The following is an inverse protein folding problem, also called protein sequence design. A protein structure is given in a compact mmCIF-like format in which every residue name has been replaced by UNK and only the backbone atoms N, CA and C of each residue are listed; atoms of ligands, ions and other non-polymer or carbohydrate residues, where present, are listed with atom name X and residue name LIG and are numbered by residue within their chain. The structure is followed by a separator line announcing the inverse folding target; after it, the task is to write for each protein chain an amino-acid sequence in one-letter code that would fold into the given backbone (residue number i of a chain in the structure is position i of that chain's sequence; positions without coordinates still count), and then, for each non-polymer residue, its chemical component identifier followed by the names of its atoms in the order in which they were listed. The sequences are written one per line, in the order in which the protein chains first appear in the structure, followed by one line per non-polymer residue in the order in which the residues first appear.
data_IF_366376115386
#
_entry.id   IF_366376115386
#
_cell.length_a   1.000
_cell.length_b   1.000
_cell.length_c   1.000
_cell.angle_alpha   90.00
_cell.angle_beta   90.00
_cell.angle_gamma   90.00
#
_symmetry.space_group_name_H-M   'P 1'
#
loop_
_entity.id
_entity.type
_entity.pdbx_description
1 polymer ?
#
# COMPACT_ATOMS: atom_id res chain seq x y z
N UNK A 1 -3.43 -17.09 -16.04
CA UNK A 1 -3.58 -15.16 -15.74
C UNK A 1 -3.26 -15.22 -14.02
N UNK A 2 -3.24 -16.55 -13.44
CA UNK A 2 -3.38 -16.18 -12.07
C UNK A 2 -2.25 -15.53 -11.30
N UNK A 3 -1.04 -16.26 -11.76
CA UNK A 3 0.27 -15.90 -10.32
C UNK A 3 1.05 -14.38 -10.78
N UNK A 4 0.22 -13.59 -11.59
CA UNK A 4 1.10 -12.29 -11.14
C UNK A 4 0.59 -11.47 -9.96
N UNK A 5 -1.02 -11.52 -9.98
CA UNK A 5 -1.56 -10.77 -9.34
C UNK A 5 -1.45 -11.47 -7.80
N UNK A 6 -1.55 -12.66 -7.60
CA UNK A 6 -0.91 -13.31 -6.19
C UNK A 6 0.71 -12.69 -5.63
N UNK A 7 1.81 -12.35 -6.46
CA UNK A 7 2.60 -11.21 -5.90
C UNK A 7 1.90 -10.10 -5.05
N UNK A 8 0.82 -9.76 -5.42
CA UNK A 8 0.22 -8.52 -4.73
C UNK A 8 -0.16 -8.88 -3.20
N UNK A 9 -1.09 -10.04 -3.77
CA UNK A 9 -1.67 -10.41 -2.25
C UNK A 9 -0.65 -11.33 -1.18
N UNK A 10 0.62 -11.61 -1.46
CA UNK A 10 1.51 -12.02 -0.49
C UNK A 10 2.33 -10.66 -0.06
N UNK A 11 2.49 -9.36 -0.65
CA UNK A 11 2.33 -7.93 -0.44
C UNK A 11 1.73 -7.76 0.59
N UNK A 12 0.49 -7.69 0.36
CA UNK A 12 -0.74 -7.05 1.43
C UNK A 12 -0.63 -7.76 2.54
N UNK A 13 -0.57 -9.36 2.73
CA UNK A 13 -0.40 -10.13 3.69
C UNK A 13 1.09 -9.73 4.17
N UNK A 14 2.13 -9.86 4.30
CA UNK A 14 3.35 -9.27 4.89
C UNK A 14 3.14 -7.80 5.02
N UNK A 15 2.57 -6.84 4.74
CA UNK A 15 2.24 -5.92 5.08
C UNK A 15 1.54 -5.75 6.38
N UNK A 16 -0.01 -6.53 6.40
CA UNK A 16 -0.61 -6.65 7.81
C UNK A 16 0.53 -7.37 8.72
N UNK A 17 0.92 -8.25 8.43
CA UNK A 17 1.78 -9.51 9.03
C UNK A 17 2.84 -8.39 10.18
N UNK A 18 3.23 -7.47 9.22
CA UNK A 18 3.98 -6.55 9.81
C UNK A 18 3.52 -5.60 11.21
N UNK A 19 2.54 -5.11 9.92
CA UNK A 19 1.16 -4.28 10.95
C UNK A 19 1.24 -4.74 12.52
N UNK A 20 0.42 -6.42 12.13
CA UNK A 20 0.19 -7.10 13.40
C UNK A 20 1.44 -7.20 14.40
N UNK A 21 2.45 -7.63 13.96
CA UNK A 21 4.24 -7.86 14.62
C UNK A 21 4.16 -6.46 15.72
N UNK A 22 3.99 -5.50 15.01
CA UNK A 22 4.23 -3.73 15.59
C UNK A 22 3.16 -3.53 16.70
N UNK A 23 1.55 -4.13 16.35
CA UNK A 23 1.26 -4.03 17.06
C UNK A 23 1.11 -5.22 18.51
N UNK A 24 1.29 -6.09 18.04
CA UNK A 24 1.82 -7.00 19.38
C UNK A 24 3.16 -6.55 20.19
N UNK A 25 3.77 -5.94 19.77
CA UNK A 25 5.49 -5.42 20.49
C UNK A 25 4.92 -4.21 20.89
N UNK A 26 4.45 -3.25 20.39
CA UNK A 26 4.50 -1.79 21.07
C UNK A 26 2.80 -1.30 21.05
N UNK A 27 1.85 -2.00 20.91
CA UNK A 27 0.73 -1.76 21.19
C UNK A 27 0.42 -0.74 19.98
N UNK A 28 -1.28 -0.67 19.76
CA UNK A 28 -1.89 -0.35 19.26
C UNK A 28 -1.62 1.35 19.25
N UNK A 29 -1.44 2.61 18.79
CA UNK A 29 -1.52 3.80 19.12
C UNK A 29 -2.05 4.33 18.98
N UNK A 30 -2.59 5.65 19.64
CA UNK A 30 -3.29 6.42 19.48
C UNK A 30 -3.76 7.38 17.97
N UNK A 31 -4.82 7.26 17.36
CA UNK A 31 -4.85 7.92 16.28
C UNK A 31 -4.78 9.33 16.11
N UNK A 32 -4.93 10.11 17.35
CA UNK A 32 -4.64 11.62 16.90
C UNK A 32 -3.61 12.02 16.84
N UNK A 33 -2.29 11.25 16.64
CA UNK A 33 -0.95 11.48 16.44
C UNK A 33 -0.61 11.23 14.57
N UNK A 34 0.31 11.84 14.44
CA UNK A 34 0.46 11.49 12.43
C UNK A 34 1.15 9.88 12.49
N UNK A 35 1.83 9.37 13.79
CA UNK A 35 2.06 7.94 13.45
C UNK A 35 0.97 6.93 13.79
N UNK A 36 -0.33 7.30 14.16
CA UNK A 36 -1.21 6.34 14.66
C UNK A 36 -1.85 6.74 12.78
N UNK A 37 -2.12 7.69 12.34
CA UNK A 37 -2.78 7.96 11.04
C UNK A 37 -1.99 7.27 10.31
N UNK A 38 -0.55 7.47 10.02
CA UNK A 38 0.04 6.48 9.20
C UNK A 38 0.05 5.27 8.87
N UNK A 39 -0.03 3.89 10.29
CA UNK A 39 -0.35 3.02 10.55
C UNK A 39 -1.81 2.42 10.06
N UNK A 40 -2.94 3.41 10.31
CA UNK A 40 -3.81 3.34 9.72
C UNK A 40 -4.21 3.26 8.30
N UNK A 41 -3.17 3.90 7.49
CA UNK A 41 -3.25 4.03 6.39
C UNK A 41 -2.53 3.11 5.94
N UNK A 42 -1.38 2.65 6.44
CA UNK A 42 -0.79 1.43 6.12
C UNK A 42 -1.66 0.28 5.96
N UNK A 43 -2.43 0.47 7.20
CA UNK A 43 -3.18 -0.73 7.13
C UNK A 43 -4.17 -1.35 5.98
N UNK A 44 -4.45 -0.08 5.87
CA UNK A 44 -5.53 -0.11 4.81
C UNK A 44 -4.71 -0.51 3.24
N UNK A 45 -3.33 -0.17 3.14
CA UNK A 45 -2.94 -0.30 2.28
C UNK A 45 -2.81 -1.78 1.74
N UNK A 46 -2.27 -2.37 2.71
CA UNK A 46 -2.16 -3.86 3.01
C UNK A 46 -3.47 -4.52 2.92
N UNK A 47 -4.72 -4.20 3.35
CA UNK A 47 -5.78 -4.94 2.51
C UNK A 47 -6.25 -4.46 1.75
N UNK A 48 -5.95 -3.70 0.78
CA UNK A 48 -6.34 -3.45 -1.10
C UNK A 48 -5.54 -4.32 -1.54
N UNK A 49 -3.96 -4.20 -1.22
CA UNK A 49 -3.35 -5.17 -2.09
C UNK A 49 -3.79 -6.79 -1.91
N UNK A 50 -4.30 -7.12 -0.74
CA UNK A 50 -4.65 -7.94 -0.31
C UNK A 50 -5.63 -8.42 -1.02
N UNK A 51 -6.59 -7.85 -1.14
CA UNK A 51 -8.18 -7.61 -1.83
C UNK A 51 -7.94 -8.10 -3.28
N UNK A 52 -6.82 -7.12 -3.96
CA UNK A 52 -6.62 -7.19 -5.17
C UNK A 52 -6.19 -8.77 -5.78
N UNK A 53 -4.83 -8.73 -4.43
CA UNK A 53 -4.38 -10.52 -4.79
C UNK A 53 -4.76 -11.68 -5.08
N UNK A 54 -6.07 -11.66 -4.39
CA UNK A 54 -6.72 -13.25 -3.75
C UNK A 54 -8.00 -12.78 -4.53
N UNK A 55 -8.44 -14.51 -4.93
CA UNK A 55 -9.81 -14.28 -5.33
C UNK A 55 -10.93 -14.15 -3.91
N UNK A 56 -11.92 -13.06 -4.99
CA UNK A 56 -13.15 -12.75 -3.64
C UNK A 56 -14.27 -11.59 -4.97
N UNK A 57 -15.20 -11.59 -4.23
CA UNK A 57 -16.14 -11.08 -4.78
C UNK A 57 -16.45 -9.54 -5.22
N UNK A 58 -15.19 -8.67 -4.36
CA UNK A 58 -15.02 -7.50 -4.46
C UNK A 58 -13.80 -7.09 -5.59
N UNK A 59 -12.90 -7.93 -5.82
CA UNK A 59 -12.10 -8.37 -7.37
C UNK A 59 -13.19 -8.41 -8.14
N UNK A 60 -14.04 -9.31 -7.92
CA UNK A 60 -14.68 -9.45 -9.43
C UNK A 60 -15.61 -8.09 -9.92
N UNK A 61 -16.00 -7.44 -9.16
CA UNK A 61 -16.82 -6.29 -9.09
C UNK A 61 -15.95 -5.45 -9.91
N UNK A 62 -14.92 -4.87 -8.79
CA UNK A 62 -13.59 -3.58 -9.31
C UNK A 62 -12.45 -3.83 -9.85
N UNK A 63 -12.26 -5.22 -10.28
CA UNK A 63 -11.30 -5.15 -10.72
C UNK A 63 -9.98 -5.80 -9.99
N UNK A 64 -8.67 -6.51 -10.20
CA UNK A 64 -7.72 -6.73 -9.54
C UNK A 64 -6.65 -5.92 -9.70
N UNK A 65 -6.29 -5.08 -11.22
CA UNK A 65 -5.56 -3.47 -10.82
C UNK A 65 -5.71 -2.47 -10.10
N UNK A 66 -7.30 -2.47 -10.32
CA UNK A 66 -7.75 -0.95 -9.59
C UNK A 66 -7.68 -1.28 -7.97
N UNK A 67 -8.10 -2.32 -7.30
CA UNK A 67 -7.92 -2.82 -5.82
C UNK A 67 -6.18 -2.76 -5.37
N UNK A 68 -5.02 -3.37 -6.57
CA UNK A 68 -3.87 -2.91 -6.27
C UNK A 68 -3.33 -1.64 -6.08
N UNK A 69 -4.05 -1.03 -7.25
CA UNK A 69 -3.86 0.57 -7.42
C UNK A 69 -4.21 1.53 -6.43
N UNK A 70 -5.16 0.98 -5.62
CA UNK A 70 -5.93 1.47 -3.97
C UNK A 70 -4.36 1.49 -3.23
N UNK A 71 -4.38 0.08 -3.17
CA UNK A 71 -3.38 -0.47 -2.10
C UNK A 71 -1.89 0.61 -2.49
N UNK A 72 -1.19 0.72 -3.61
CA UNK A 72 -0.04 1.48 -3.73
C UNK A 72 -0.43 2.92 -3.04
N UNK A 73 -1.33 3.51 -3.77
CA UNK A 73 -1.59 5.00 -3.63
C UNK A 73 -1.82 4.81 -1.65
N UNK A 74 -2.44 4.34 -1.68
CA UNK A 74 -2.20 4.32 0.28
C UNK A 74 -1.26 3.92 0.76
N UNK A 75 -0.06 2.98 0.33
CA UNK A 75 1.11 2.57 0.83
C UNK A 75 1.95 3.93 0.56
N UNK A 76 2.20 3.99 -0.49
CA UNK A 76 2.59 5.74 -1.02
C UNK A 76 2.30 6.89 0.15
N UNK A 77 1.19 7.09 0.08
CA UNK A 77 0.77 7.81 1.23
C UNK A 77 1.16 7.84 2.72
N UNK A 78 1.03 6.55 3.00
CA UNK A 78 1.74 6.28 4.11
C UNK A 78 3.32 6.61 4.18
N UNK A 79 3.99 5.88 3.39
CA UNK A 79 5.75 6.41 3.06
C UNK A 79 5.59 8.42 3.22
N UNK A 80 5.28 8.76 2.44
CA UNK A 80 4.97 10.40 2.80
C UNK A 80 4.24 10.82 3.84
N UNK A 81 3.61 9.91 4.94
CA UNK A 81 3.51 10.75 6.35
C UNK A 81 4.99 10.37 7.08
N UNK A 82 5.23 8.79 6.84
CA UNK A 82 6.64 8.92 7.73
C UNK A 82 7.97 9.64 7.10
N UNK A 83 7.92 10.75 6.13
CA UNK A 83 9.05 11.33 5.81
C UNK A 83 8.53 12.56 6.36
N UNK A 84 7.32 12.88 6.83
CA UNK A 84 6.78 14.53 7.68
C UNK A 84 7.71 13.92 8.95
N UNK A 85 7.42 13.02 9.82
CA UNK A 85 7.73 12.37 11.35
C UNK A 85 9.11 11.74 11.00
N UNK A 86 10.02 12.06 10.06
CA UNK A 86 11.19 10.98 10.48
C UNK A 86 12.32 12.25 10.60
N UNK A 87 13.32 11.57 11.13
CA UNK A 87 14.60 12.41 11.45
C UNK A 87 15.90 12.46 10.11
N UNK A 88 16.27 13.09 9.88
CA UNK A 88 17.03 13.24 8.86
C UNK A 88 16.92 13.54 7.73
N UNK A 89 17.78 14.07 6.60
CA UNK A 89 17.20 15.10 5.36
C UNK A 89 16.83 13.61 4.20
N UNK A 90 17.79 13.18 4.38
CA UNK A 90 18.08 11.54 3.43
C UNK A 90 16.70 10.62 3.65
N UNK A 91 16.90 10.60 4.95
CA UNK A 91 15.65 9.42 5.67
C UNK A 91 14.04 10.17 4.82
N UNK A 92 13.43 11.71 5.10
CA UNK A 92 12.59 12.00 4.57
C UNK A 92 12.95 12.38 3.15
N UNK A 93 13.75 12.14 2.44
CA UNK A 93 14.01 12.56 0.40
C UNK A 93 13.55 11.02 0.05
N UNK A 94 14.08 10.02 0.38
CA UNK A 94 13.98 8.95 0.62
C UNK A 94 12.63 7.91 0.95
N UNK A 95 11.79 8.62 1.85
CA UNK A 95 10.49 8.00 1.89
C UNK A 95 9.92 8.80 1.13
N UNK A 96 9.71 10.43 1.19
CA UNK A 96 8.68 11.43 0.38
C UNK A 96 8.92 10.88 -1.46
N UNK A 97 9.74 10.39 -1.77
CA UNK A 97 10.36 10.22 -3.46
C UNK A 97 9.56 8.38 -3.43
N UNK A 98 10.16 7.67 -2.55
CA UNK A 98 9.74 6.56 -2.93
C UNK A 98 8.28 6.27 -2.69
N UNK A 99 7.53 6.94 -1.67
CA UNK A 99 6.27 7.32 -1.26
C UNK A 99 5.43 8.04 -3.04
N UNK A 100 5.87 8.73 -3.45
CA UNK A 100 5.16 9.44 -4.24
C UNK A 100 5.25 8.66 -5.84
N UNK A 101 6.48 8.04 -5.85
CA UNK A 101 7.01 7.08 -7.06
C UNK A 101 5.69 6.15 -6.81
N UNK A 102 4.93 5.12 -5.59
CA UNK A 102 4.57 4.22 -5.49
C UNK A 102 2.69 4.81 -5.60
N UNK A 103 2.89 6.12 -5.00
CA UNK A 103 1.27 6.70 -5.41
C UNK A 103 1.44 6.92 -7.03
N UNK A 104 2.14 7.05 -7.80
CA UNK A 104 1.99 7.80 -9.30
C UNK A 104 2.07 5.68 -10.26
N UNK A 105 2.56 5.04 -9.58
CA UNK A 105 2.22 3.84 -9.78
C UNK A 105 0.51 3.04 -9.29
N UNK A 106 0.19 3.40 -8.27
CA UNK A 106 -1.34 3.34 -7.95
C UNK A 106 -2.38 4.23 -8.82
N UNK A 107 -2.07 5.41 -8.98
CA UNK A 107 -2.83 6.43 -10.08
C UNK A 107 -2.67 5.64 -11.52
N UNK A 108 -1.54 5.24 -11.89
CA UNK A 108 -1.94 4.49 -13.43
C UNK A 108 -2.32 3.26 -13.33
N UNK A 109 -2.19 2.19 -12.05
CA UNK A 109 -3.34 1.45 -12.21
C UNK A 109 -4.80 1.53 -11.64
N UNK A 110 -5.20 2.57 -11.21
CA UNK A 110 -6.30 2.90 -10.95
C UNK A 110 -7.14 3.05 -12.98
N UNK A 111 -6.29 3.92 -13.54
CA UNK A 111 -6.49 4.42 -14.55
C UNK A 111 -6.35 3.35 -15.92
N UNK A 112 -6.10 1.95 -15.04
CA UNK A 112 -6.09 0.81 -16.46
C UNK A 112 -4.79 0.59 -16.82
N UNK A 113 -3.25 1.14 -15.91
CA UNK A 113 -2.28 0.68 -16.29
C UNK A 113 -1.59 1.32 -17.86
N UNK A 114 -1.93 2.48 -18.00
CA UNK A 114 -2.00 2.92 -19.35
C UNK A 114 0.17 3.46 -19.26
N UNK A 115 0.83 3.69 -18.73
CA UNK A 115 1.96 3.70 -18.37
C UNK A 115 3.04 3.26 -17.94
N UNK A 116 2.83 2.35 -17.38
CA UNK A 116 3.59 1.21 -16.48
C UNK A 116 3.07 -0.13 -16.71
N UNK A 117 3.96 -1.03 -16.95
CA UNK A 117 3.87 -2.39 -17.47
C UNK A 117 3.13 -2.91 -16.21
N UNK A 118 1.56 -3.33 -16.69
CA UNK A 118 0.58 -3.90 -15.70
C UNK A 118 0.96 -5.71 -16.00
N UNK A 119 0.20 -6.46 -14.66
CA UNK A 119 0.50 -7.67 -14.63
C UNK A 119 -0.48 -8.60 -16.50
N UNK A 120 -1.28 -7.73 -17.22
CA UNK A 120 -1.80 -7.94 -18.55
C UNK A 120 -1.30 -7.48 -19.86
N UNK A 121 -0.06 -6.76 -19.48
CA UNK A 121 0.76 -6.33 -21.03
C UNK A 121 1.17 -7.37 -21.37
#
# INVERSE_FOLDING_TARGET
MALTFRRFGYLGAFLLALAAVFFAVFGAPALDGATGVQLAVFVVAGVFELLGGVQNPIRERVGALRLVGVGHVFLGASMCLGALTGEGLLFRGLFALSGLVLVAFGVDYLRGGTYFETPEA
#
